data_IF_709773216130
#
_entry.id   IF_709773216130
#
_cell.length_a   1.000
_cell.length_b   1.000
_cell.length_c   1.000
_cell.angle_alpha   90.00
_cell.angle_beta   90.00
_cell.angle_gamma   90.00
#
_symmetry.space_group_name_H-M   'P 1'
#
loop_
_entity.id
_entity.type
_entity.pdbx_description
1 polymer ?
#
# COMPACT_ATOMS: atom_id res chain seq x y z
N UNK A 1 12.65 -6.67 20.73
CA UNK A 1 12.24 -7.84 19.31
C UNK A 1 12.07 -6.61 18.27
N UNK A 2 12.18 -5.42 18.19
CA UNK A 2 12.00 -4.60 17.20
C UNK A 2 12.99 -4.46 15.57
N UNK A 3 13.98 -5.00 16.24
CA UNK A 3 15.02 -4.54 14.93
C UNK A 3 14.50 -6.11 13.84
N UNK A 4 13.36 -6.58 13.49
CA UNK A 4 13.15 -8.14 12.47
C UNK A 4 12.29 -7.44 11.50
N UNK A 5 11.27 -6.30 12.22
CA UNK A 5 10.39 -5.98 11.65
C UNK A 5 10.88 -4.58 10.44
N UNK A 6 11.76 -3.91 11.10
CA UNK A 6 12.71 -2.94 11.03
C UNK A 6 13.39 -3.11 9.24
N UNK A 7 13.46 -4.99 9.52
CA UNK A 7 14.39 -5.65 8.57
C UNK A 7 13.45 -5.18 6.86
N UNK A 8 12.28 -5.76 7.40
CA UNK A 8 11.56 -6.26 5.49
C UNK A 8 11.33 -4.72 5.27
N UNK A 9 10.82 -4.03 5.79
CA UNK A 9 10.87 -2.20 5.44
C UNK A 9 11.69 -2.10 4.74
N UNK A 10 13.17 -2.37 5.24
CA UNK A 10 14.35 -2.10 5.02
C UNK A 10 15.11 -2.56 3.74
N UNK A 11 14.62 -4.12 3.28
CA UNK A 11 14.56 -5.09 2.29
C UNK A 11 13.51 -4.65 1.07
N UNK A 12 12.47 -3.91 1.34
CA UNK A 12 11.58 -2.82 0.21
C UNK A 12 12.33 -1.70 -0.64
N UNK A 13 13.08 -1.28 0.42
CA UNK A 13 14.50 -0.16 -0.15
C UNK A 13 15.66 -0.69 -0.91
N UNK A 14 16.10 -2.21 -0.94
CA UNK A 14 17.34 -2.49 -1.91
C UNK A 14 16.38 -2.38 -3.17
N UNK A 15 17.60 -1.41 -3.67
CA UNK A 15 17.72 -1.39 -5.18
C UNK A 15 18.26 -2.44 -5.76
N UNK A 16 17.44 -3.15 -6.68
CA UNK A 16 17.71 -3.91 -8.05
C UNK A 16 19.45 -2.93 -8.52
N UNK A 17 20.38 -3.64 -8.76
CA UNK A 17 21.26 -3.07 -8.89
C UNK A 17 21.22 -2.44 -10.58
N UNK A 18 21.45 -1.22 -11.45
CA UNK A 18 21.33 -0.62 -12.73
C UNK A 18 21.12 -2.26 -13.60
N UNK A 19 20.48 -1.97 -14.23
CA UNK A 19 20.93 -3.37 -15.94
C UNK A 19 22.72 -2.98 -16.17
N UNK A 20 23.29 -3.99 -16.28
CA UNK A 20 24.97 -3.74 -16.28
C UNK A 20 24.47 -3.44 -18.26
N UNK A 21 25.77 -2.52 -18.12
CA UNK A 21 25.97 -2.02 -19.67
C UNK A 21 25.72 -3.02 -20.65
N UNK A 22 25.07 -2.70 -21.68
CA UNK A 22 24.74 -3.40 -22.73
C UNK A 22 25.45 -4.88 -23.48
N UNK A 23 24.88 -5.90 -23.62
CA UNK A 23 25.25 -7.17 -24.57
C UNK A 23 26.26 -6.28 -25.89
N UNK A 24 27.44 -7.05 -25.55
CA UNK A 24 28.40 -6.85 -27.19
C UNK A 24 27.56 -6.86 -27.92
N UNK A 25 27.93 -6.33 -29.16
CA UNK A 25 27.50 -6.57 -30.65
C UNK A 25 27.72 -7.80 -30.75
N UNK A 26 26.87 -8.89 -31.00
CA UNK A 26 26.12 -9.95 -32.12
C UNK A 26 24.92 -10.09 -31.62
N UNK A 27 23.84 -9.39 -32.49
CA UNK A 27 22.60 -10.35 -33.18
C UNK A 27 21.93 -9.07 -34.11
N UNK A 28 22.88 -8.52 -35.18
CA UNK A 28 21.23 -7.81 -36.16
C UNK A 28 21.25 -8.54 -37.09
N UNK A 29 20.17 -8.66 -37.41
CA UNK A 29 19.45 -9.17 -38.34
C UNK A 29 17.99 -9.50 -38.31
N UNK A 30 17.31 -8.12 -38.24
CA UNK A 30 16.10 -8.03 -39.35
C UNK A 30 15.52 -6.95 -39.46
N UNK A 31 15.59 -6.28 -40.21
CA UNK A 31 15.11 -5.06 -40.60
C UNK A 31 13.70 -5.81 -41.76
N UNK A 32 12.71 -4.85 -42.11
CA UNK A 32 12.45 -3.53 -42.43
C UNK A 32 10.83 -3.39 -42.39
N UNK A 33 10.18 -2.50 -42.85
CA UNK A 33 9.81 -1.17 -42.76
C UNK A 33 8.13 -0.90 -42.82
N UNK A 34 7.73 0.03 -41.93
CA UNK A 34 6.52 1.50 -42.21
C UNK A 34 6.33 2.70 -41.71
N UNK A 35 6.17 3.81 -42.49
CA UNK A 35 6.11 4.65 -41.98
C UNK A 35 4.88 5.41 -41.95
N UNK A 36 4.37 6.71 -41.92
CA UNK A 36 4.51 7.61 -41.05
C UNK A 36 3.08 8.27 -40.45
N UNK A 37 3.23 8.94 -39.10
CA UNK A 37 2.38 10.43 -38.97
C UNK A 37 0.89 10.51 -39.06
N UNK A 38 0.34 11.32 -37.93
CA UNK A 38 0.93 12.54 -37.20
C UNK A 38 0.51 12.63 -35.88
N UNK A 39 1.21 13.97 -35.54
CA UNK A 39 0.90 14.98 -34.35
C UNK A 39 -0.09 14.74 -33.07
N UNK A 40 0.07 14.62 -32.14
CA UNK A 40 -0.89 15.46 -31.65
C UNK A 40 -0.21 16.28 -30.27
N UNK A 41 0.23 17.36 -30.12
CA UNK A 41 0.90 18.15 -28.64
C UNK A 41 -0.21 18.82 -27.86
N UNK A 42 -0.26 18.00 -26.76
CA UNK A 42 -0.91 18.60 -25.91
C UNK A 42 0.07 19.16 -24.19
N UNK A 43 -0.04 20.00 -24.08
CA UNK A 43 0.50 20.56 -22.92
C UNK A 43 0.22 19.62 -21.59
N UNK A 44 1.00 18.84 -21.24
CA UNK A 44 0.96 18.52 -19.71
C UNK A 44 1.45 19.41 -18.74
N UNK A 45 0.77 19.83 -17.73
CA UNK A 45 0.99 20.58 -16.81
C UNK A 45 1.31 19.72 -15.47
N UNK A 46 2.68 19.97 -15.11
CA UNK A 46 3.08 19.61 -14.08
C UNK A 46 2.27 19.47 -12.59
N UNK A 47 2.17 18.50 -12.22
CA UNK A 47 1.58 18.28 -10.63
C UNK A 47 2.53 18.48 -9.72
N UNK A 48 1.32 19.95 -8.96
CA UNK A 48 1.94 20.68 -8.25
C UNK A 48 2.45 19.83 -6.92
N UNK A 49 3.89 19.80 -6.23
CA UNK A 49 4.46 18.50 -5.23
C UNK A 49 3.58 19.16 -3.62
N UNK A 50 2.50 18.20 -3.92
CA UNK A 50 2.37 18.17 -1.88
C UNK A 50 3.22 18.59 -0.82
N UNK A 51 2.91 19.59 -0.23
CA UNK A 51 3.41 19.75 0.88
C UNK A 51 2.92 19.51 2.19
N UNK A 52 2.86 18.22 3.50
CA UNK A 52 2.75 17.82 4.56
C UNK A 52 3.31 18.84 5.43
N UNK A 53 1.48 20.10 5.66
CA UNK A 53 1.67 21.21 6.64
C UNK A 53 1.91 19.91 8.04
N UNK A 54 2.85 20.38 8.80
CA UNK A 54 2.64 20.29 10.24
C UNK A 54 1.45 20.40 11.55
N UNK A 55 0.48 20.13 11.04
CA UNK A 55 -1.14 20.50 12.17
C UNK A 55 -0.54 19.56 13.11
N UNK A 56 -0.86 20.30 14.28
CA UNK A 56 -1.06 18.83 15.80
C UNK A 56 0.40 17.71 15.75
N UNK A 57 1.38 17.86 16.17
CA UNK A 57 2.43 17.04 16.33
C UNK A 57 2.92 15.54 15.81
N UNK A 58 1.44 14.98 16.29
CA UNK A 58 0.71 13.27 16.47
C UNK A 58 0.03 12.74 14.80
N UNK A 59 -0.11 13.63 14.07
CA UNK A 59 -1.05 13.84 12.96
C UNK A 59 -0.44 13.37 11.88
N UNK A 60 -0.44 12.41 10.66
CA UNK A 60 0.30 12.58 9.28
C UNK A 60 -0.91 13.11 8.62
N UNK A 61 -1.12 14.26 8.16
CA UNK A 61 -1.89 14.93 7.27
C UNK A 61 -0.89 15.36 5.64
N UNK A 62 -2.15 14.68 4.49
CA UNK A 62 -2.41 14.68 3.45
C UNK A 62 -3.40 15.47 2.34
N UNK A 63 -2.50 16.26 1.63
CA UNK A 63 -3.50 17.30 0.57
C UNK A 63 -3.17 17.28 -0.38
N UNK A 64 -4.21 16.77 -1.71
CA UNK A 64 -3.78 16.73 -3.11
C UNK A 64 -5.02 17.13 -3.63
N UNK A 65 -5.09 18.78 -4.12
CA UNK A 65 -6.03 19.37 -4.83
C UNK A 65 -7.76 18.90 -4.08
N UNK A 66 -8.89 18.14 -4.04
CA UNK A 66 -9.93 18.10 -3.37
C UNK A 66 -10.05 16.77 -2.08
N UNK A 67 -9.08 15.94 -2.39
CA UNK A 67 -8.39 15.53 -1.39
C UNK A 67 -7.36 15.54 -0.40
N UNK A 68 -8.45 15.42 1.09
CA UNK A 68 -7.35 15.36 2.20
C UNK A 68 -7.74 14.12 2.82
N UNK A 69 -6.50 13.78 3.57
CA UNK A 69 -6.36 12.86 4.22
C UNK A 69 -5.68 13.21 5.71
N UNK A 70 -5.78 12.42 6.72
CA UNK A 70 -5.75 12.39 8.44
C UNK A 70 -5.49 11.27 9.30
N UNK A 71 -4.26 11.21 9.35
CA UNK A 71 -4.61 9.76 10.48
C UNK A 71 -3.36 9.98 11.84
N UNK A 72 -4.09 9.97 13.17
CA UNK A 72 -2.95 9.93 14.05
C UNK A 72 -2.17 8.83 14.33
N UNK A 73 -0.53 9.32 14.77
CA UNK A 73 0.86 8.24 14.71
C UNK A 73 1.19 8.33 15.86
N UNK A 74 1.22 7.00 16.15
CA UNK A 74 2.01 6.61 17.66
C UNK A 74 3.59 6.72 16.97
N UNK A 75 4.69 7.05 17.97
CA UNK A 75 6.23 6.85 17.64
C UNK A 75 6.63 6.28 16.62
N UNK A 76 6.21 4.77 16.69
CA UNK A 76 6.55 3.41 15.64
C UNK A 76 6.72 4.08 14.62
N UNK A 77 5.06 4.52 14.59
CA UNK A 77 4.43 4.99 12.84
C UNK A 77 5.33 6.18 12.33
N UNK A 78 5.80 6.95 12.83
CA UNK A 78 6.38 8.44 12.84
C UNK A 78 7.76 8.12 12.46
N UNK A 79 8.49 6.87 13.51
CA UNK A 79 9.52 6.62 12.48
C UNK A 79 9.51 5.55 11.50
N UNK A 80 8.76 5.07 11.13
CA UNK A 80 8.41 4.36 9.94
C UNK A 80 8.21 5.40 8.50
N UNK A 81 7.55 6.52 8.98
CA UNK A 81 7.23 7.45 8.02
C UNK A 81 8.49 8.22 7.40
N UNK A 82 9.08 8.92 8.20
CA UNK A 82 10.53 9.91 8.47
C UNK A 82 11.68 9.09 7.69
N UNK A 83 11.87 7.65 7.73
CA UNK A 83 12.46 6.58 7.64
C UNK A 83 12.12 6.74 5.47
N UNK A 84 11.15 6.54 5.32
CA UNK A 84 10.85 6.54 3.80
C UNK A 84 10.57 8.15 3.87
N UNK A 85 10.35 8.78 4.36
CA UNK A 85 10.95 10.47 3.74
C UNK A 85 12.34 10.78 3.46
N UNK A 86 13.26 10.24 4.45
CA UNK A 86 14.58 10.33 4.15
C UNK A 86 15.38 9.99 3.09
N UNK A 87 14.78 8.82 2.64
CA UNK A 87 14.82 7.55 1.50
C UNK A 87 14.61 8.05 0.18
N UNK A 88 13.67 8.57 0.19
CA UNK A 88 12.79 9.69 -0.98
C UNK A 88 14.13 10.88 -1.32
N UNK A 89 13.81 11.88 0.00
CA UNK A 89 14.99 12.76 0.00
C UNK A 89 16.19 12.57 -0.90
N UNK A 90 16.62 11.35 0.11
CA UNK A 90 18.10 11.14 -0.70
C UNK A 90 18.25 10.83 -2.05
N UNK A 91 17.26 10.20 -2.57
CA UNK A 91 17.06 9.73 -3.99
C UNK A 91 16.52 10.99 -5.05
N UNK A 92 15.85 11.57 -4.12
CA UNK A 92 15.29 13.09 -5.50
C UNK A 92 16.73 13.74 -5.34
N UNK A 93 17.11 14.32 -3.65
CA UNK A 93 18.97 14.75 -3.94
C UNK A 93 19.85 14.20 -5.36
N UNK A 94 20.06 12.83 -5.04
CA UNK A 94 21.24 12.01 -6.09
C UNK A 94 20.75 11.99 -7.38
N UNK A 95 19.16 12.13 -7.99
CA UNK A 95 18.41 11.73 -9.02
C UNK A 95 17.83 13.02 -9.93
N UNK A 96 17.97 14.07 -9.33
CA UNK A 96 17.55 15.11 -9.45
C UNK A 96 17.87 15.85 -10.79
N UNK A 97 16.63 16.14 -11.69
CA UNK A 97 17.41 16.59 -13.49
C UNK A 97 17.88 15.19 -14.07
N UNK A 98 17.65 14.07 -13.71
CA UNK A 98 18.66 12.96 -14.45
C UNK A 98 17.88 12.55 -15.91
N UNK A 99 18.70 12.24 -16.77
CA UNK A 99 18.20 12.23 -18.13
C UNK A 99 17.69 10.63 -18.60
N UNK A 100 18.40 9.70 -17.20
CA UNK A 100 17.82 8.64 -17.03
C UNK A 100 16.90 7.81 -16.73
N UNK A 101 15.92 7.10 -17.64
CA UNK A 101 14.69 6.75 -16.79
C UNK A 101 15.22 5.85 -15.73
N UNK A 102 15.87 4.92 -15.36
CA UNK A 102 16.08 4.25 -14.34
C UNK A 102 15.90 4.77 -13.51
N UNK A 103 16.94 6.14 -13.10
CA UNK A 103 16.86 7.09 -12.05
C UNK A 103 15.76 7.50 -12.03
N UNK A 104 15.15 8.26 -12.74
CA UNK A 104 13.74 8.71 -12.34
C UNK A 104 12.83 7.82 -11.96
N UNK A 105 12.73 6.52 -12.35
CA UNK A 105 11.99 5.46 -11.55
C UNK A 105 12.23 5.15 -10.02
N UNK A 106 13.60 5.05 -10.19
CA UNK A 106 13.86 4.95 -8.47
C UNK A 106 13.36 6.58 -7.66
N UNK A 107 13.25 7.65 -8.59
CA UNK A 107 12.90 8.50 -7.36
C UNK A 107 11.34 8.38 -7.39
N UNK A 108 10.59 7.87 -7.84
CA UNK A 108 9.37 7.71 -8.37
C UNK A 108 8.67 6.89 -7.54
N UNK A 109 9.72 5.49 -7.29
CA UNK A 109 9.52 4.21 -6.80
C UNK A 109 9.95 4.72 -4.99
N UNK A 110 10.29 5.48 -4.78
CA UNK A 110 10.77 6.22 -3.42
C UNK A 110 9.51 6.93 -3.04
N UNK A 111 9.13 7.94 -3.94
CA UNK A 111 7.85 8.46 -3.57
C UNK A 111 6.62 7.61 -3.33
N UNK A 112 6.21 6.76 -4.21
CA UNK A 112 5.67 5.43 -4.07
C UNK A 112 5.61 5.20 -2.43
N UNK A 113 7.24 4.68 -2.41
CA UNK A 113 7.09 3.91 -0.53
C UNK A 113 6.94 5.07 0.43
N UNK A 114 7.30 6.56 0.36
CA UNK A 114 7.05 7.13 1.33
C UNK A 114 4.93 7.49 1.89
N UNK A 115 4.60 6.89 0.75
CA UNK A 115 3.21 7.04 0.93
C UNK A 115 2.39 5.36 1.22
N UNK A 116 3.38 4.57 0.99
CA UNK A 116 2.63 3.23 1.10
C UNK A 116 3.31 2.55 2.45
N UNK A 117 4.66 3.45 2.76
CA UNK A 117 5.10 2.45 4.35
C UNK A 117 4.41 2.33 5.36
N UNK A 118 3.35 2.54 5.30
CA UNK A 118 2.51 3.05 6.63
C UNK A 118 1.56 1.50 6.57
N UNK A 119 0.95 1.30 5.09
CA UNK A 119 0.18 -0.06 4.90
C UNK A 119 1.06 -0.89 4.93
N UNK A 120 2.36 -0.91 4.69
CA UNK A 120 3.17 -2.07 4.80
C UNK A 120 3.02 -2.48 6.66
N UNK A 121 3.60 -1.38 7.17
CA UNK A 121 4.02 -1.50 8.70
C UNK A 121 2.48 -2.00 9.51
N UNK A 122 1.28 -1.73 9.14
CA UNK A 122 -0.37 -1.95 9.49
C UNK A 122 -0.14 -3.23 9.33
N UNK A 123 0.41 -3.92 8.01
CA UNK A 123 0.05 -5.16 7.38
C UNK A 123 0.92 -6.54 8.27
N UNK A 124 2.68 -5.79 8.32
CA UNK A 124 3.13 -6.78 9.31
C UNK A 124 2.73 -7.05 10.62
N UNK A 125 2.83 -5.92 11.47
CA UNK A 125 2.26 -5.49 12.38
C UNK A 125 0.95 -6.46 12.86
N UNK A 126 -0.12 -6.65 12.13
CA UNK A 126 -1.84 -7.64 12.12
C UNK A 126 -1.14 -9.22 11.77
N UNK A 127 -0.07 -9.30 10.97
CA UNK A 127 0.53 -10.58 10.70
C UNK A 127 1.36 -10.81 11.89
N UNK A 128 1.87 -10.25 12.76
CA UNK A 128 3.23 -10.47 13.87
C UNK A 128 2.15 -10.97 14.75
N UNK A 129 0.99 -9.80 15.06
CA UNK A 129 0.00 -9.89 16.55
C UNK A 129 -1.04 -11.25 16.35
N UNK A 130 -1.27 -11.18 15.06
CA UNK A 130 -2.02 -12.77 14.92
C UNK A 130 -1.29 -13.81 15.02
N UNK A 131 -0.11 -14.17 14.88
CA UNK A 131 0.84 -15.19 15.33
C UNK A 131 0.50 -15.50 16.40
N UNK A 132 0.59 -14.42 17.22
CA UNK A 132 0.69 -14.36 18.87
C UNK A 132 -0.57 -14.52 19.52
N UNK A 133 -2.15 -14.78 19.18
CA UNK A 133 -3.01 -14.67 19.21
C UNK A 133 -3.74 -16.06 19.97
N UNK A 134 -2.85 -16.63 20.86
CA UNK A 134 -2.89 -17.90 21.36
C UNK A 134 -2.19 -17.94 22.38
N UNK A 135 -1.45 -17.27 22.90
CA UNK A 135 0.15 -16.92 23.82
C UNK A 135 -0.23 -15.84 24.61
N UNK A 136 -0.71 -14.83 23.95
CA UNK A 136 -0.83 -13.44 24.96
C UNK A 136 -2.04 -12.82 24.73
N UNK A 137 -2.73 -12.68 25.65
CA UNK A 137 -4.50 -11.88 25.77
C UNK A 137 -4.80 -10.89 25.07
N UNK A 138 -3.66 -10.00 24.88
CA UNK A 138 -4.21 -8.47 23.96
C UNK A 138 -3.50 -9.10 22.74
N UNK A 139 -3.11 -10.08 22.08
CA UNK A 139 -2.27 -10.52 20.46
C UNK A 139 -3.42 -10.29 19.76
N UNK A 140 -4.96 -10.35 20.19
CA UNK A 140 -6.10 -10.77 18.90
C UNK A 140 -6.50 -8.64 18.96
N UNK A 141 -6.44 -8.39 20.46
CA UNK A 141 -6.69 -6.69 19.75
C UNK A 141 -5.98 -6.35 19.62
N UNK A 142 -4.55 -6.53 19.57
CA UNK A 142 -3.65 -5.80 18.10
C UNK A 142 -3.74 -6.21 17.36
N UNK A 143 -3.82 -7.27 17.18
CA UNK A 143 -4.57 -7.99 15.54
C UNK A 143 -5.49 -6.66 14.60
N UNK A 144 -6.49 -6.73 15.67
CA UNK A 144 -7.85 -5.96 15.29
C UNK A 144 -7.20 -4.65 15.22
N UNK A 145 -6.63 -4.19 16.07
CA UNK A 145 -6.14 -2.46 15.85
C UNK A 145 -5.40 -1.95 14.82
N UNK A 146 -4.55 -2.85 14.34
CA UNK A 146 -3.60 -2.89 13.06
C UNK A 146 -4.32 -2.88 11.95
N UNK A 147 -5.20 -4.11 11.70
CA UNK A 147 -6.07 -4.34 10.92
C UNK A 147 -7.22 -2.61 10.86
N UNK A 148 -7.60 -2.42 11.41
CA UNK A 148 -8.31 -1.04 11.18
C UNK A 148 -7.65 -0.03 11.21
N UNK A 149 -6.19 -0.32 11.79
CA UNK A 149 -5.38 1.23 10.96
C UNK A 149 -5.08 0.62 9.51
N UNK A 150 -4.85 -0.39 9.24
CA UNK A 150 -4.48 -0.05 7.83
C UNK A 150 -5.68 -0.27 6.58
N UNK A 151 -7.09 -0.57 6.86
CA UNK A 151 -8.35 -0.39 6.41
C UNK A 151 -8.39 1.52 6.34
N UNK A 152 -8.28 2.30 7.65
CA UNK A 152 -8.45 3.51 7.91
C UNK A 152 -7.17 4.07 6.57
N UNK A 153 -6.31 3.92 6.66
CA UNK A 153 -4.96 4.04 5.86
C UNK A 153 -5.35 3.62 4.23
N UNK A 154 -6.31 3.00 4.26
CA UNK A 154 -6.89 2.29 2.66
C UNK A 154 -6.66 3.37 1.61
N UNK A 155 -7.29 5.15 1.81
CA UNK A 155 -7.73 5.85 0.81
C UNK A 155 -6.25 6.18 0.26
N UNK A 156 -5.16 6.36 1.37
CA UNK A 156 -3.70 7.02 0.95
C UNK A 156 -3.44 6.11 0.31
N UNK A 157 -3.44 4.52 0.55
CA UNK A 157 -2.65 3.97 0.06
C UNK A 157 -3.05 3.57 -1.62
N UNK A 158 -4.68 3.96 -1.62
CA UNK A 158 -4.91 4.02 -3.15
C UNK A 158 -4.29 4.77 -4.01
N UNK A 159 -4.59 6.50 -3.57
CA UNK A 159 -3.74 7.32 -4.07
C UNK A 159 -2.24 6.61 -4.08
N UNK A 160 -1.35 6.61 -3.27
CA UNK A 160 -0.21 6.32 -3.31
C UNK A 160 0.23 5.11 -4.88
N UNK A 161 -0.77 4.21 -4.58
CA UNK A 161 -0.42 2.87 -5.46
C UNK A 161 -0.23 3.89 -7.00
N UNK A 162 -1.16 4.76 -7.12
CA UNK A 162 -1.17 5.36 -8.69
C UNK A 162 0.27 6.24 -9.23
N UNK A 163 1.36 6.27 -7.56
CA UNK A 163 2.46 7.00 -8.30
C UNK A 163 3.51 5.74 -8.56
N UNK A 164 2.99 4.64 -8.40
CA UNK A 164 3.92 3.78 -8.82
C UNK A 164 4.42 3.23 -9.91
N UNK A 165 5.39 3.15 -10.06
CA UNK A 165 5.78 3.20 -12.04
C UNK A 165 5.58 1.75 -12.87
N UNK A 166 5.57 0.76 -11.39
CA UNK A 166 5.54 -1.11 -12.05
C UNK A 166 4.03 -1.14 -11.30
N UNK A 167 3.23 -0.36 -10.84
CA UNK A 167 1.59 -0.68 -10.79
C UNK A 167 0.89 -0.67 -12.25
N UNK A 168 0.69 -2.09 -12.44
CA UNK A 168 -0.99 -2.60 -13.43
C UNK A 168 -1.48 -1.72 -13.06
N UNK A 169 -1.85 -1.14 -12.34
CA UNK A 169 -3.72 -0.32 -12.37
C UNK A 169 -4.31 -1.44 -11.87
N UNK A 170 -3.87 -2.49 -10.33
CA UNK A 170 -4.65 -3.17 -10.30
C UNK A 170 -4.18 -3.41 -8.84
N UNK A 171 -4.88 -2.99 -7.85
CA UNK A 171 -4.80 -3.01 -6.06
C UNK A 171 -4.27 -4.40 -5.80
N UNK A 172 -3.35 -4.75 -4.90
CA UNK A 172 -2.73 -5.55 -4.33
C UNK A 172 -3.86 -6.45 -3.24
N UNK A 173 -3.79 -7.36 -2.57
CA UNK A 173 -4.41 -7.87 -1.54
C UNK A 173 -4.42 -7.29 -0.26
N UNK A 174 -5.56 -7.18 0.27
CA UNK A 174 -5.28 -5.95 1.47
C UNK A 174 -5.79 -6.85 2.52
N UNK A 175 -4.67 -7.17 3.50
CA UNK A 175 -4.59 -7.92 4.52
C UNK A 175 -5.59 -7.43 5.64
N UNK A 176 -5.48 -6.61 6.11
CA UNK A 176 -6.77 -5.63 6.83
C UNK A 176 -7.57 -6.19 6.77
N UNK A 177 -8.41 -5.63 5.37
CA UNK A 177 -10.01 -6.11 4.75
C UNK A 177 -10.12 -7.80 5.24
N UNK A 178 -9.06 -8.57 4.66
CA UNK A 178 -9.07 -10.43 4.57
C UNK A 178 -9.02 -10.60 6.25
N UNK A 179 -8.45 -10.51 7.47
CA UNK A 179 -8.04 -10.67 8.31
C UNK A 179 -9.19 -10.00 9.30
N UNK A 180 -9.45 -9.35 9.56
CA UNK A 180 -10.88 -8.77 10.22
C UNK A 180 -11.91 -9.49 10.01
N UNK A 181 -12.41 -9.57 8.52
CA UNK A 181 -13.34 -10.07 8.25
C UNK A 181 -13.29 -11.21 8.80
N UNK A 182 -12.69 -12.08 9.06
CA UNK A 182 -11.74 -13.43 8.81
C UNK A 182 -12.28 -13.23 10.82
N UNK A 183 -11.85 -12.44 11.31
CA UNK A 183 -11.61 -12.42 13.08
C UNK A 183 -13.21 -12.14 13.24
N UNK A 184 -13.92 -11.03 12.79
CA UNK A 184 -15.44 -11.14 12.79
C UNK A 184 -16.35 -12.22 12.76
N UNK A 185 -16.44 -13.11 11.43
CA UNK A 185 -17.29 -13.91 11.07
C UNK A 185 -16.74 -15.12 12.28
N UNK A 186 -15.59 -15.21 12.84
CA UNK A 186 -15.20 -16.14 14.04
C UNK A 186 -16.00 -15.81 15.33
N UNK A 187 -16.20 -14.25 15.39
CA UNK A 187 -16.96 -13.44 16.65
C UNK A 187 -18.53 -13.62 16.18
N UNK A 188 -18.90 -14.60 15.43
CA UNK A 188 -20.36 -14.34 15.19
C UNK A 188 -20.98 -12.63 14.13
N UNK A 189 -20.04 -12.19 14.03
CA UNK A 189 -20.03 -10.95 14.09
C UNK A 189 -20.53 -10.63 12.15
N UNK A 190 -21.13 -11.21 11.96
CA UNK A 190 -21.64 -11.36 10.45
C UNK A 190 -21.48 -10.73 9.85
N UNK A 191 -22.70 -9.60 9.87
CA UNK A 191 -22.71 -8.67 9.23
C UNK A 191 -21.75 -7.09 9.33
N UNK A 192 -20.66 -7.54 10.46
CA UNK A 192 -19.17 -6.53 9.77
C UNK A 192 -18.63 -7.29 9.46
N UNK A 193 -18.41 -8.53 9.25
CA UNK A 193 -17.65 -9.22 8.19
C UNK A 193 -18.18 -8.98 6.90
N UNK A 194 -19.46 -8.88 6.40
CA UNK A 194 -20.06 -8.73 5.22
C UNK A 194 -19.64 -7.29 4.66
N UNK A 195 -19.64 -6.32 5.79
CA UNK A 195 -19.48 -4.94 5.35
C UNK A 195 -17.75 -4.71 5.50
N UNK A 196 -17.29 -5.18 5.68
CA UNK A 196 -15.36 -4.91 5.67
C UNK A 196 -15.48 -5.45 3.77
N UNK A 197 -15.91 -6.67 3.26
CA UNK A 197 -15.62 -7.54 2.53
C UNK A 197 -16.31 -6.72 1.03
N UNK A 198 -17.68 -6.10 1.43
CA UNK A 198 -18.26 -5.26 0.61
C UNK A 198 -17.31 -4.02 0.27
N UNK A 199 -16.69 -3.26 1.04
CA UNK A 199 -16.03 -2.02 1.09
C UNK A 199 -14.71 -2.66 0.67
N UNK A 200 -13.71 -3.39 0.40
CA UNK A 200 -12.74 -3.78 -0.28
C UNK A 200 -12.68 -4.08 -1.33
N UNK A 201 -14.28 -4.96 -2.02
CA UNK A 201 -14.48 -4.60 -3.40
C UNK A 201 -15.46 -3.45 -3.97
N UNK A 202 -15.52 -2.79 -3.04
CA UNK A 202 -15.75 -1.42 -4.05
C UNK A 202 -14.95 -0.48 -4.25
N UNK A 203 -14.13 -0.72 -3.05
CA UNK A 203 -12.58 0.47 -3.43
C UNK A 203 -12.21 -0.59 -4.32
N UNK A 204 -11.79 -1.82 -5.19
CA UNK A 204 -10.97 -2.32 -6.13
C UNK A 204 -10.23 -3.33 -5.30
N UNK A 205 -10.23 -3.16 -4.09
CA UNK A 205 -8.76 -4.64 -3.92
C UNK A 205 -8.97 -5.82 -3.96
N UNK A 206 -8.16 -6.55 -4.51
CA UNK A 206 -8.21 -7.56 -5.00
C UNK A 206 -7.85 -8.93 -3.79
N UNK A 207 -8.93 -9.58 -3.97
CA UNK A 207 -9.55 -10.36 -3.42
C UNK A 207 -10.58 -11.50 -3.35
N UNK A 208 -10.85 -12.36 -2.59
CA UNK A 208 -12.10 -13.00 -2.74
C UNK A 208 -13.24 -12.85 -2.23
N UNK A 209 -13.43 -11.60 -2.38
CA UNK A 209 -14.84 -10.34 -1.49
C UNK A 209 -15.83 -10.99 -1.52
N UNK A 210 -16.21 -11.64 -2.64
CA UNK A 210 -17.54 -12.47 -2.94
C UNK A 210 -17.93 -13.33 -2.49
N UNK A 211 -17.37 -14.18 -2.51
CA UNK A 211 -16.75 -15.67 -2.29
C UNK A 211 -16.72 -15.79 -0.44
N UNK A 212 -16.48 -15.00 0.40
CA UNK A 212 -16.31 -14.39 1.87
C UNK A 212 -17.83 -13.82 1.97
N UNK A 213 -18.55 -12.55 0.93
CA UNK A 213 -19.64 -12.17 1.30
C UNK A 213 -20.77 -13.23 1.61
N UNK A 214 -21.03 -14.67 0.46
CA UNK A 214 -21.44 -15.38 0.35
C UNK A 214 -21.43 -16.34 1.21
N UNK A 215 -20.04 -16.77 2.13
CA UNK A 215 -19.68 -17.43 2.95
C UNK A 215 -20.65 -17.10 4.42
N UNK A 216 -20.06 -15.80 4.12
CA UNK A 216 -20.85 -14.62 5.85
C UNK A 216 -21.99 -14.69 6.16
N UNK A 217 -22.23 -14.50 4.52
CA UNK A 217 -24.12 -14.56 4.56
C UNK A 217 -24.92 -16.08 5.07
N UNK A 218 -24.25 -16.47 4.69
CA UNK A 218 -24.60 -18.56 4.88
C UNK A 218 -24.58 -18.79 6.90
N UNK A 219 -23.55 -18.36 7.53
CA UNK A 219 -23.29 -18.08 8.72
C UNK A 219 -23.67 -17.44 9.53
N UNK A 220 -24.41 -16.16 9.25
CA UNK A 220 -25.59 -15.34 10.01
C UNK A 220 -26.49 -16.35 9.92
N UNK A 221 -27.37 -16.84 8.72
CA UNK A 221 -28.96 -17.20 8.43
C UNK A 221 -28.66 -18.56 9.47
N UNK A 222 -27.71 -19.28 9.39
CA UNK A 222 -28.07 -20.66 10.44
C UNK A 222 -27.65 -20.29 11.90
N UNK A 223 -26.80 -18.71 12.63
CA UNK A 223 -27.02 -18.18 13.42
C UNK A 223 -28.32 -18.00 13.96
N UNK A 224 -29.00 -17.41 13.19
CA UNK A 224 -30.44 -17.26 13.58
C UNK A 224 -31.41 -18.02 13.46
N UNK A 225 -31.37 -19.30 13.03
CA UNK A 225 -32.19 -20.45 13.08
C UNK A 225 -31.70 -21.32 14.32
N UNK A 226 -30.86 -21.14 14.57
CA UNK A 226 -29.85 -21.96 16.37
C UNK A 226 -30.69 -21.20 18.05
N UNK A 227 -31.32 -20.20 18.15
CA UNK A 227 -31.64 -19.33 19.28
C UNK A 227 -31.33 -20.27 20.18
N UNK A 228 -30.10 -20.02 20.90
CA UNK A 228 -30.09 -20.69 21.81
C UNK A 228 -30.95 -19.87 23.37
#
# INVERSE_FOLDING_TARGET
>A
MIGKLLTRAKELFKSSPPPSESPTAEDVKNRSPSSPNPENTDAVSSPSTPSPSTGEADEFVYQEGDFTFSIPLDEEEKQVLKKAEEKHAELEKRYSGSDNKWERQQVQRALFMKYWALQVHYKEQAQYWYKQRNHQSEALEKTIRYCKKQIRYAPMAIRAHRMDPLSKGKLPHHYGYKQLAIIYDKQGKHDEAIRLCRQALEEGWNGDWEERIHRYRKNRDKSAESPQ
#
